data_IF_551139544278
#
_entry.id   IF_551139544278
#
_cell.length_a   1.000
_cell.length_b   1.000
_cell.length_c   1.000
_cell.angle_alpha   90.00
_cell.angle_beta   90.00
_cell.angle_gamma   90.00
#
_symmetry.space_group_name_H-M   'P 1'
#
loop_
_entity.id
_entity.type
_entity.pdbx_description
1 polymer ?
#
# COMPACT_ATOMS: atom_id res chain seq x y z
N UNK A 1 -16.94 15.51 9.68
CA UNK A 1 -15.14 15.17 9.56
C UNK A 1 -14.67 14.15 8.72
N UNK A 2 -14.20 14.63 7.59
CA UNK A 2 -13.53 13.25 6.69
C UNK A 2 -12.33 12.41 7.95
N UNK A 3 -12.85 11.33 7.00
CA UNK A 3 -11.10 10.55 7.93
C UNK A 3 -10.42 10.82 6.42
N UNK A 4 -10.03 11.12 5.93
CA UNK A 4 -9.38 10.87 4.24
C UNK A 4 -9.19 12.21 4.64
N UNK A 5 -7.45 12.06 4.60
CA UNK A 5 -6.50 13.63 4.77
C UNK A 5 -6.60 14.21 3.26
N UNK A 6 -5.88 15.37 3.42
CA UNK A 6 -5.95 15.99 2.17
C UNK A 6 -4.00 15.03 1.21
N UNK A 7 -4.04 14.63 2.22
CA UNK A 7 -2.70 13.44 1.47
C UNK A 7 -3.24 12.58 1.16
N UNK A 8 -4.03 11.65 1.91
CA UNK A 8 -5.04 10.15 1.92
C UNK A 8 -5.60 10.57 0.39
N UNK A 9 -6.16 12.08 0.08
CA UNK A 9 -7.08 12.02 -1.06
C UNK A 9 -5.56 12.45 -2.47
N UNK A 10 -4.93 12.77 -2.11
CA UNK A 10 -3.82 12.81 -3.34
C UNK A 10 -3.38 11.72 -3.61
N UNK A 11 -2.99 10.86 -2.64
CA UNK A 11 -2.70 9.56 -3.17
C UNK A 11 -4.19 8.76 -3.97
N UNK A 12 -5.04 8.81 -3.08
CA UNK A 12 -6.04 8.15 -3.84
C UNK A 12 -6.38 8.25 -5.44
N UNK A 13 -6.60 9.77 -6.20
CA UNK A 13 -6.04 10.41 -6.89
C UNK A 13 -5.06 10.37 -7.65
N UNK A 14 -3.96 9.98 -7.19
CA UNK A 14 -2.21 9.62 -7.97
C UNK A 14 -2.53 8.54 -8.90
N UNK A 15 -2.36 9.16 -10.19
CA UNK A 15 -1.87 7.99 -11.57
C UNK A 15 -0.64 7.75 -11.91
N UNK A 16 0.49 8.26 -11.19
CA UNK A 16 2.00 8.14 -11.08
C UNK A 16 2.05 7.02 -11.15
N UNK A 17 1.57 5.89 -10.01
CA UNK A 17 1.89 4.82 -9.41
C UNK A 17 0.77 3.68 -10.07
N UNK A 18 0.05 4.15 -10.83
CA UNK A 18 -1.10 2.65 -11.47
C UNK A 18 -0.72 2.63 -12.40
N UNK A 19 -0.02 1.77 -13.03
CA UNK A 19 0.70 1.11 -14.38
C UNK A 19 0.79 -0.23 -14.14
N UNK A 20 0.72 -0.85 -14.85
CA UNK A 20 0.89 -2.26 -15.24
C UNK A 20 2.78 -2.40 -15.80
N UNK A 21 3.20 -2.82 -14.97
CA UNK A 21 4.97 -3.38 -15.21
C UNK A 21 4.77 -4.38 -15.83
N UNK A 22 5.48 -4.30 -17.25
CA UNK A 22 6.08 -5.47 -17.82
C UNK A 22 7.61 -5.95 -18.01
N UNK A 23 8.02 -5.36 -17.12
CA UNK A 23 9.25 -5.74 -16.78
C UNK A 23 9.59 -7.32 -16.85
N UNK A 24 10.78 -8.11 -17.61
CA UNK A 24 10.52 -9.60 -16.76
C UNK A 24 10.66 -10.26 -15.94
N UNK A 25 11.21 -9.21 -14.51
CA UNK A 25 11.99 -9.64 -13.84
C UNK A 25 10.93 -8.97 -12.15
N UNK A 26 9.75 -8.86 -12.84
CA UNK A 26 8.75 -8.25 -12.31
C UNK A 26 8.38 -9.26 -10.76
N UNK A 27 8.12 -8.91 -9.64
CA UNK A 27 7.87 -9.67 -8.59
C UNK A 27 6.08 -9.02 -8.51
N UNK A 28 5.09 -9.69 -8.35
CA UNK A 28 3.75 -10.02 -8.49
C UNK A 28 3.22 -10.07 -7.04
N UNK A 29 2.59 -9.53 -6.31
CA UNK A 29 1.47 -9.72 -5.54
C UNK A 29 0.22 -9.73 -5.55
N UNK A 30 -0.75 -10.15 -5.43
CA UNK A 30 -2.17 -10.48 -5.49
C UNK A 30 -3.07 -10.20 -4.28
N UNK A 31 -4.00 -9.35 -4.10
CA UNK A 31 -5.03 -9.39 -2.91
C UNK A 31 -6.55 -9.30 -3.48
N UNK A 32 -7.30 -9.90 -2.50
CA UNK A 32 -8.57 -9.57 -2.93
C UNK A 32 -9.75 -9.56 -1.76
N UNK A 33 -10.83 -8.80 -2.01
CA UNK A 33 -11.19 -8.23 -0.91
C UNK A 33 -12.63 -8.94 -1.40
N UNK A 34 -12.91 -9.96 -1.16
CA UNK A 34 -13.90 -10.43 -1.63
C UNK A 34 -15.68 -10.00 -1.07
N UNK A 35 -15.11 -9.06 0.18
CA UNK A 35 -16.68 -8.82 0.53
C UNK A 35 -17.20 -7.46 -0.04
N UNK A 36 -16.30 -6.49 -0.50
CA UNK A 36 -16.44 -4.82 -1.26
C UNK A 36 -15.79 -5.67 -3.01
N UNK A 37 -15.43 -6.13 -3.28
CA UNK A 37 -14.90 -6.60 -4.65
C UNK A 37 -13.89 -5.99 -5.05
N UNK A 38 -12.60 -5.67 -3.79
CA UNK A 38 -11.33 -4.69 -4.28
C UNK A 38 -10.04 -6.05 -4.52
N UNK A 39 -9.71 -5.77 -5.97
CA UNK A 39 -8.82 -6.02 -6.45
C UNK A 39 -7.33 -5.52 -6.59
N UNK A 40 -6.10 -5.82 -5.67
CA UNK A 40 -5.53 -5.23 -5.91
C UNK A 40 -4.03 -6.12 -6.31
N UNK A 41 -3.43 -5.44 -7.59
CA UNK A 41 -2.19 -6.10 -7.69
C UNK A 41 -1.01 -5.22 -7.66
N UNK A 42 0.12 -5.76 -6.48
CA UNK A 42 1.72 -5.08 -6.45
C UNK A 42 2.31 -5.35 -7.51
N UNK A 43 3.17 -4.60 -7.86
CA UNK A 43 4.31 -5.27 -9.33
C UNK A 43 5.34 -4.19 -8.66
N UNK A 44 6.45 -4.81 -8.17
CA UNK A 44 7.86 -4.46 -8.11
C UNK A 44 9.07 -4.74 -8.47
N UNK A 45 9.99 -4.22 -9.01
CA UNK A 45 11.49 -4.47 -9.75
C UNK A 45 12.11 -4.72 -8.99
N UNK A 46 13.12 -5.04 -8.59
CA UNK A 46 14.48 -5.19 -7.68
C UNK A 46 15.91 -5.12 -8.68
N UNK A 47 16.28 -4.03 -8.33
CA UNK A 47 17.76 -4.07 -8.50
C UNK A 47 18.68 -4.51 -7.77
N UNK A 48 19.48 -5.36 -7.39
CA UNK A 48 20.03 -5.82 -6.48
C UNK A 48 19.25 -6.15 -4.99
N UNK A 49 19.60 -5.28 -3.62
CA UNK A 49 18.68 -5.64 -2.87
C UNK A 49 17.54 -4.50 -2.93
N UNK A 50 17.84 -3.49 -3.63
CA UNK A 50 16.88 -2.07 -3.69
C UNK A 50 15.91 -2.45 -4.86
N UNK A 51 14.59 -1.22 -4.47
CA UNK A 51 13.55 -1.33 -4.78
C UNK A 51 13.92 -0.27 -6.53
N UNK A 52 13.74 -0.79 -7.64
CA UNK A 52 14.20 0.07 -8.78
C UNK A 52 12.33 1.02 -9.00
N UNK A 53 11.06 0.09 -9.01
CA UNK A 53 10.07 0.62 -9.41
C UNK A 53 8.82 -0.28 -8.63
N UNK A 54 8.04 0.43 -7.92
CA UNK A 54 6.95 -0.12 -7.79
C UNK A 54 5.42 0.64 -8.07
N UNK A 55 4.44 -0.29 -8.52
CA UNK A 55 3.17 -0.13 -9.12
C UNK A 55 2.10 -0.72 -8.63
N UNK A 56 0.94 0.08 -9.03
CA UNK A 56 -0.03 -1.15 -8.55
C UNK A 56 -1.53 -0.80 -10.15
N UNK A 57 -1.82 -1.88 -9.97
CA UNK A 57 -3.16 -2.17 -10.72
C UNK A 57 -4.57 -2.78 -9.78
N UNK A 58 -5.83 -2.73 -10.53
CA UNK A 58 -6.63 -3.27 -9.95
C UNK A 58 -8.12 -2.60 -9.82
N UNK A 59 -9.22 -3.11 -9.20
CA UNK A 59 -10.17 -2.30 -9.14
C UNK A 59 -10.68 -2.46 -7.75
N UNK A 60 -10.24 -0.93 -7.35
CA UNK A 60 -10.42 -1.10 -5.93
C UNK A 60 -11.26 0.00 -5.45
N UNK A 61 -11.46 0.71 -4.50
CA UNK A 61 -12.11 1.59 -3.73
C UNK A 61 -10.78 2.80 -3.19
N UNK A 62 -11.27 3.94 -3.34
CA UNK A 62 -10.16 5.09 -3.23
C UNK A 62 -9.17 5.16 -1.92
N UNK A 63 -10.00 4.33 -0.86
CA UNK A 63 -8.98 4.17 0.37
C UNK A 63 -7.79 3.18 0.13
N UNK A 64 -8.60 1.90 -1.03
CA UNK A 64 -7.48 1.45 -0.97
C UNK A 64 -6.40 1.85 -1.98
N UNK A 65 -6.46 2.57 -2.75
CA UNK A 65 -5.87 3.32 -4.17
C UNK A 65 -5.17 3.90 -2.63
N UNK A 66 -5.26 4.63 -2.17
CA UNK A 66 -4.42 5.98 -1.56
C UNK A 66 -3.32 4.86 -0.77
N UNK A 67 -3.85 3.80 0.01
CA UNK A 67 -3.02 2.81 0.43
C UNK A 67 -1.92 2.37 -0.45
N UNK A 68 -2.10 1.88 -1.74
CA UNK A 68 -1.24 1.30 -2.50
C UNK A 68 -0.57 2.54 -3.12
N UNK A 69 -0.86 3.72 -3.74
CA UNK A 69 -0.24 4.67 -4.12
C UNK A 69 1.31 5.08 -2.83
N UNK A 70 0.69 5.12 -1.39
CA UNK A 70 1.54 5.14 -0.03
C UNK A 70 3.03 4.49 -0.14
N UNK A 71 2.60 3.14 -0.21
CA UNK A 71 3.46 2.11 -0.55
C UNK A 71 4.34 2.04 -1.89
N UNK A 72 3.56 2.21 -2.75
CA UNK A 72 4.30 2.61 -3.86
C UNK A 72 5.53 3.52 -3.82
N UNK A 73 4.91 5.04 -3.33
CA UNK A 73 5.84 5.96 -3.20
C UNK A 73 6.75 5.51 -2.37
N UNK A 74 6.81 5.31 -0.95
CA UNK A 74 7.49 5.21 -0.29
C UNK A 74 8.32 4.37 0.25
N UNK A 75 7.96 3.21 -1.04
CA UNK A 75 8.94 2.01 -1.15
C UNK A 75 10.22 1.75 -2.51
N UNK A 76 9.75 2.84 -3.20
CA UNK A 76 10.76 3.09 -4.39
C UNK A 76 12.55 3.83 -3.63
N UNK A 77 13.71 3.14 -3.86
CA UNK A 77 14.24 3.29 -3.09
C UNK A 77 14.89 2.09 -2.32
N UNK A 78 13.93 1.81 -1.99
CA UNK A 78 14.14 1.02 -0.51
C UNK A 78 14.17 -0.10 -0.29
N UNK A 79 15.19 -0.83 0.23
CA UNK A 79 15.18 -2.21 0.66
C UNK A 79 14.46 -3.27 0.45
N UNK A 80 14.32 -4.47 0.59
CA UNK A 80 13.08 -5.64 0.88
C UNK A 80 12.76 -5.84 2.15
N UNK A 81 14.19 -5.50 2.85
CA UNK A 81 13.83 -5.08 4.66
C UNK A 81 12.97 -3.88 4.61
N UNK A 82 13.59 -3.00 4.27
CA UNK A 82 12.79 -1.74 4.75
C UNK A 82 10.95 -1.65 4.40
N UNK A 83 11.24 -2.17 3.18
CA UNK A 83 9.90 -2.93 2.62
C UNK A 83 8.74 -3.17 3.23
N UNK A 84 9.31 -4.14 4.18
CA UNK A 84 8.63 -5.12 5.01
C UNK A 84 8.49 -4.21 6.13
N UNK A 85 8.98 -3.85 6.56
CA UNK A 85 9.24 -2.41 7.80
C UNK A 85 7.80 -1.23 7.29
N UNK A 86 7.75 -1.10 6.78
CA UNK A 86 6.77 0.07 5.92
C UNK A 86 5.24 -1.19 6.21
N UNK A 87 5.61 -2.05 5.94
CA UNK A 87 3.95 -2.79 5.72
C UNK A 87 3.65 -3.29 6.83
N UNK A 88 4.67 -3.75 7.43
CA UNK A 88 3.97 -4.12 8.92
C UNK A 88 3.71 -2.64 9.95
N UNK A 89 4.45 -1.46 9.68
CA UNK A 89 4.03 -0.29 10.11
C UNK A 89 2.49 0.24 9.83
N UNK A 90 2.01 0.01 8.32
CA UNK A 90 0.93 0.12 7.86
C UNK A 90 -0.39 -0.52 8.42
N UNK A 91 -0.02 -2.00 8.75
CA UNK A 91 -0.62 -2.81 9.26
C UNK A 91 -1.00 -2.34 10.97
N UNK A 92 0.18 -1.82 11.59
CA UNK A 92 0.65 -1.73 12.80
C UNK A 92 -0.97 -0.49 13.29
N UNK A 93 -0.52 0.74 12.61
CA UNK A 93 -1.37 1.96 12.45
C UNK A 93 -2.74 1.79 12.15
N UNK A 94 -2.94 0.60 11.34
CA UNK A 94 -4.64 0.45 10.86
C UNK A 94 -5.26 -0.32 12.13
N UNK A 95 -4.81 -1.33 12.32
CA UNK A 95 -5.20 -2.53 13.06
C UNK A 95 -4.54 -2.11 14.78
N UNK A 96 -4.09 -1.82 15.15
CA UNK A 96 -3.20 -1.52 16.53
C UNK A 96 -3.71 -0.14 16.73
N UNK A 97 -3.94 0.81 16.39
CA UNK A 97 -3.84 2.26 16.29
C UNK A 97 -2.12 2.89 16.59
N UNK A 98 -1.34 2.03 16.82
CA UNK A 98 0.49 2.04 16.81
C UNK A 98 0.61 3.12 15.80
N UNK A 99 1.57 3.94 15.81
CA UNK A 99 2.51 4.18 15.05
C UNK A 99 4.00 4.77 15.40
N UNK A 100 4.77 4.92 14.40
CA UNK A 100 6.13 5.62 14.61
C UNK A 100 6.14 7.02 14.47
N UNK A 101 6.60 8.00 15.50
CA UNK A 101 6.65 9.32 15.23
C UNK A 101 7.57 9.88 14.08
N UNK A 102 7.01 10.71 13.25
CA UNK A 102 7.59 11.31 12.15
C UNK A 102 7.15 10.18 10.97
N UNK A 103 6.42 9.17 11.13
CA UNK A 103 5.90 7.88 10.05
C UNK A 103 4.91 9.14 9.22
N UNK A 104 4.87 8.96 7.79
CA UNK A 104 4.42 9.21 6.29
C UNK A 104 3.38 8.83 6.74
N UNK A 105 3.01 7.57 7.49
CA UNK A 105 1.85 6.58 6.80
C UNK A 105 0.56 7.08 8.47
N UNK A 106 0.60 8.22 8.92
CA UNK A 106 0.31 8.58 10.27
C UNK A 106 -0.97 8.92 9.34
N UNK A 107 -1.34 8.89 8.11
CA UNK A 107 -2.06 10.04 7.45
C UNK A 107 -3.61 8.37 7.76
N UNK A 108 -3.13 7.49 8.02
CA UNK A 108 -4.12 6.34 7.74
C UNK A 108 -4.59 6.27 9.09
N UNK A 109 -4.17 6.57 10.10
CA UNK A 109 -4.60 6.68 11.79
C UNK A 109 -6.07 6.61 12.06
N UNK A 110 -6.71 7.53 11.56
CA UNK A 110 -8.17 8.22 11.78
C UNK A 110 -8.95 6.55 11.25
N UNK A 111 -8.18 5.80 10.17
CA UNK A 111 -9.39 4.37 9.37
C UNK A 111 -8.86 3.04 10.94
N UNK A 112 -7.87 3.48 11.74
CA UNK A 112 -7.80 2.49 12.96
C UNK A 112 -9.69 2.49 13.58
N UNK A 113 -10.44 3.58 13.50
CA UNK A 113 -11.79 4.03 14.31
C UNK A 113 -12.66 3.12 13.35
N UNK A 114 -12.35 3.04 12.58
CA UNK A 114 -13.17 2.38 11.39
C UNK A 114 -13.30 0.85 11.12
N UNK A 115 -13.11 0.10 11.92
CA UNK A 115 -12.88 -1.18 11.56
C UNK A 115 -13.31 -1.49 10.41
N UNK A 116 -14.35 -1.81 9.69
CA UNK A 116 -15.50 -2.19 8.58
C UNK A 116 -14.25 -1.38 7.25
N UNK A 117 -13.02 -0.29 7.29
CA UNK A 117 -12.52 -0.32 6.56
C UNK A 117 -11.09 -0.47 6.73
N UNK A 118 -10.67 -1.20 7.78
CA UNK A 118 -9.35 -1.60 7.79
C UNK A 118 -8.94 -2.56 6.82
N UNK A 119 -9.82 -3.61 6.06
CA UNK A 119 -9.21 -4.32 4.92
C UNK A 119 -9.18 -3.44 3.79
N UNK A 120 -9.44 -2.63 4.02
CA UNK A 120 -9.45 -1.56 2.25
C UNK A 120 -7.89 -1.01 2.63
N UNK A 121 -7.27 -0.80 3.71
CA UNK A 121 -6.23 -0.35 3.92
C UNK A 121 -5.33 -1.58 3.94
N UNK A 122 -5.28 -2.68 4.58
CA UNK A 122 -4.47 -3.87 4.74
C UNK A 122 -4.52 -4.44 3.49
N UNK A 123 -5.72 -4.11 2.11
CA UNK A 123 -5.44 -5.19 1.28
C UNK A 123 -4.24 -5.14 0.60
N UNK A 124 -2.98 -3.87 0.36
CA UNK A 124 -1.71 -3.72 -0.07
C UNK A 124 -0.90 -4.44 0.68
N UNK A 125 -0.92 -4.53 2.23
CA UNK A 125 -0.26 -5.00 2.95
C UNK A 125 -0.07 -6.89 2.38
N UNK A 126 -1.53 -7.59 2.21
CA UNK A 126 -1.19 -8.81 1.89
C UNK A 126 -0.75 -8.77 0.32
N UNK A 127 -0.77 -8.17 -0.59
CA UNK A 127 -0.43 -8.22 -1.78
C UNK A 127 1.40 -8.08 -1.63
N UNK A 128 1.69 -7.31 -0.79
CA UNK A 128 3.26 -7.24 -0.46
C UNK A 128 3.96 -8.32 0.01
N UNK A 129 2.87 -9.16 1.24
CA UNK A 129 3.45 -10.19 1.65
C UNK A 129 4.07 -11.29 0.62
N UNK A 130 2.68 -11.52 -0.36
CA UNK A 130 3.30 -12.61 -1.41
C UNK A 130 4.58 -12.39 -1.96
N UNK A 131 4.81 -10.87 -2.28
CA UNK A 131 6.33 -10.97 -2.82
C UNK A 131 7.57 -10.92 -2.17
N UNK A 132 6.95 -10.93 -0.34
CA UNK A 132 7.85 -10.65 0.29
C UNK A 132 8.84 -11.86 0.94
N UNK A 133 7.25 -13.07 0.74
CA UNK A 133 7.43 -14.71 0.85
C UNK A 133 8.74 -15.44 1.01
#
# INVERSE_FOLDING_TARGET
MSAYSPQMMKWARSSQWREECTDPHVACGVAHNRVCGDKLKIQIVFDGDRISKARHTGESCALTLAAASAICELSEGKTREELRSIVDELRSIVINGTFQEGSELIEFLPIHKIPARHRCVTLVTEACEEILA
#
